data_IF_835402364918
#
_entry.id   IF_835402364918
#
_cell.length_a   1.000
_cell.length_b   1.000
_cell.length_c   1.000
_cell.angle_alpha   90.00
_cell.angle_beta   90.00
_cell.angle_gamma   90.00
#
_symmetry.space_group_name_H-M   'P 1'
#
loop_
_entity.id
_entity.type
_entity.pdbx_description
1 polymer ?
#
# COMPACT_ATOMS: atom_id res chain seq x y z
N UNK A 1 31.52 9.44 -45.87
CA UNK A 1 30.97 9.85 -44.98
C UNK A 1 29.46 9.05 -44.12
N UNK A 2 29.54 7.92 -45.02
CA UNK A 2 28.67 7.37 -44.53
C UNK A 2 28.94 6.72 -42.89
N UNK A 3 30.06 5.73 -43.33
CA UNK A 3 30.41 5.24 -41.98
C UNK A 3 30.39 5.82 -39.93
N UNK A 4 30.74 7.30 -40.56
CA UNK A 4 30.46 8.39 -39.47
C UNK A 4 29.64 8.51 -38.65
N UNK A 5 28.08 8.42 -39.72
CA UNK A 5 26.50 8.81 -39.68
C UNK A 5 26.10 7.48 -38.92
N UNK A 6 26.58 6.36 -39.32
CA UNK A 6 25.82 5.37 -38.49
C UNK A 6 26.95 4.85 -37.38
N UNK A 7 28.23 5.27 -36.98
CA UNK A 7 28.60 5.30 -35.80
C UNK A 7 27.79 6.21 -34.76
N UNK A 8 27.54 7.61 -35.19
CA UNK A 8 27.11 8.24 -34.50
C UNK A 8 25.54 8.06 -33.96
N UNK A 9 24.53 8.00 -35.06
CA UNK A 9 23.97 6.91 -35.04
C UNK A 9 23.82 5.57 -34.10
N UNK A 10 24.59 4.55 -33.83
CA UNK A 10 25.14 3.69 -33.21
C UNK A 10 24.86 4.33 -31.45
N UNK A 11 25.92 4.99 -31.41
CA UNK A 11 26.13 5.63 -29.96
C UNK A 11 24.78 6.59 -29.51
N UNK A 12 23.90 6.86 -30.21
CA UNK A 12 23.15 7.14 -29.64
C UNK A 12 21.69 7.03 -29.17
N UNK A 13 21.28 5.38 -30.07
CA UNK A 13 20.87 4.35 -29.39
C UNK A 13 21.13 3.77 -28.10
N UNK A 14 21.94 3.44 -27.85
CA UNK A 14 22.83 2.82 -27.00
C UNK A 14 22.77 4.23 -25.74
N UNK A 15 22.96 5.61 -25.78
CA UNK A 15 22.63 6.46 -24.69
C UNK A 15 21.38 6.99 -24.47
N UNK A 16 20.27 6.71 -25.36
CA UNK A 16 19.08 6.38 -25.25
C UNK A 16 18.25 5.56 -24.74
N UNK A 17 19.01 4.57 -25.05
CA UNK A 17 18.28 2.97 -24.31
C UNK A 17 18.97 3.23 -22.78
N UNK A 18 19.93 4.04 -22.31
CA UNK A 18 20.66 3.73 -21.11
C UNK A 18 19.50 4.77 -20.30
N UNK A 19 19.58 6.12 -20.79
CA UNK A 19 18.64 7.06 -20.07
C UNK A 19 17.19 6.72 -20.10
N UNK A 20 16.60 5.98 -20.92
CA UNK A 20 15.18 5.20 -21.36
C UNK A 20 14.88 4.45 -20.08
N UNK A 21 15.69 3.37 -19.61
CA UNK A 21 15.68 2.18 -18.46
C UNK A 21 16.23 3.07 -17.59
N UNK A 22 16.90 3.89 -16.97
CA UNK A 22 16.67 4.60 -15.95
C UNK A 22 15.10 5.08 -15.76
N UNK A 23 14.99 6.38 -16.48
CA UNK A 23 13.77 6.82 -16.78
C UNK A 23 12.46 5.93 -16.37
N UNK A 24 12.19 4.72 -16.79
CA UNK A 24 11.75 3.53 -16.94
C UNK A 24 11.70 2.99 -15.52
N UNK A 25 12.71 2.73 -15.00
CA UNK A 25 12.88 2.36 -13.71
C UNK A 25 12.51 2.95 -13.07
N UNK A 26 12.72 3.87 -13.02
CA UNK A 26 12.15 5.46 -11.73
C UNK A 26 11.16 5.98 -11.81
N UNK A 27 10.44 5.99 -12.96
CA UNK A 27 8.95 5.21 -13.33
C UNK A 27 7.84 4.20 -12.37
N UNK A 28 8.79 3.20 -12.61
CA UNK A 28 7.97 1.68 -11.75
C UNK A 28 8.38 2.44 -10.59
N UNK A 29 9.10 2.58 -9.71
CA UNK A 29 9.43 2.70 -8.54
C UNK A 29 8.06 3.58 -7.83
N UNK A 30 8.24 4.88 -9.05
CA UNK A 30 7.34 5.97 -8.46
C UNK A 30 5.60 5.01 -8.43
N UNK A 31 5.42 4.52 -9.12
CA UNK A 31 3.79 3.58 -9.55
C UNK A 31 3.79 2.65 -8.36
N UNK A 32 4.98 2.18 -8.20
CA UNK A 32 4.35 0.75 -7.36
C UNK A 32 4.16 1.31 -5.80
N UNK A 33 5.21 2.23 -5.84
CA UNK A 33 5.47 3.05 -4.11
C UNK A 33 4.11 3.71 -3.80
N UNK A 34 3.60 4.94 -4.73
CA UNK A 34 2.33 5.76 -4.67
C UNK A 34 1.47 5.22 -4.68
N UNK A 35 1.03 4.57 -5.65
CA UNK A 35 -0.22 3.70 -5.40
C UNK A 35 -0.50 2.70 -4.20
N UNK A 36 0.24 3.04 -3.45
CA UNK A 36 -0.41 1.78 -2.12
C UNK A 36 -1.01 2.62 -1.33
N UNK A 37 -1.06 3.84 -0.77
CA UNK A 37 -1.42 4.56 -0.08
C UNK A 37 -2.85 4.42 -0.19
N UNK A 38 -4.03 3.41 0.24
CA UNK A 38 -5.71 3.91 0.10
C UNK A 38 -5.79 4.77 0.71
N UNK A 39 -6.36 6.03 -0.08
CA UNK A 39 -7.32 6.78 0.69
C UNK A 39 -7.98 6.31 1.71
N UNK A 40 -7.69 6.43 3.12
CA UNK A 40 -8.57 5.89 4.16
C UNK A 40 -9.60 6.80 4.25
N UNK A 41 -10.91 6.70 4.84
CA UNK A 41 -11.93 7.72 5.29
C UNK A 41 -11.19 8.44 6.32
N UNK A 42 -11.35 9.77 6.53
CA UNK A 42 -11.00 10.88 7.37
C UNK A 42 -11.11 10.75 8.66
N UNK A 43 -11.47 9.50 9.41
CA UNK A 43 -11.77 9.33 10.41
C UNK A 43 -10.53 8.05 11.16
N UNK A 44 -9.81 7.71 9.88
CA UNK A 44 -9.10 6.94 10.20
C UNK A 44 -7.54 7.45 10.59
N UNK A 45 -7.55 9.07 10.77
CA UNK A 45 -6.66 10.25 11.05
C UNK A 45 -6.32 10.39 12.20
N UNK A 46 -5.20 10.29 13.22
CA UNK A 46 -4.99 11.21 14.34
C UNK A 46 -4.77 12.40 13.88
N UNK A 47 -4.99 13.59 14.72
CA UNK A 47 -4.45 15.06 14.69
C UNK A 47 -3.01 15.31 13.83
N UNK A 48 -2.28 14.18 13.83
CA UNK A 48 -1.03 14.77 13.39
C UNK A 48 -1.47 13.98 11.46
N UNK A 49 -2.29 13.40 11.55
CA UNK A 49 -2.32 13.17 9.85
C UNK A 49 -1.34 11.49 9.85
N UNK A 50 -1.80 10.96 10.88
CA UNK A 50 -1.00 9.26 10.69
C UNK A 50 -2.07 8.53 10.61
N UNK A 51 -1.99 7.51 10.20
CA UNK A 51 -3.05 6.22 10.17
C UNK A 51 -3.38 5.30 11.30
N UNK A 52 -4.19 5.73 12.09
CA UNK A 52 -4.60 4.95 13.54
C UNK A 52 -4.51 3.47 12.99
N UNK A 53 -3.72 2.98 13.73
CA UNK A 53 -3.60 1.07 14.13
C UNK A 53 -4.67 0.81 14.01
N UNK A 54 -5.14 0.00 13.53
CA UNK A 54 -6.75 -0.58 13.87
C UNK A 54 -6.03 -1.57 15.09
N UNK A 55 -5.90 -1.64 16.19
CA UNK A 55 -6.49 -2.10 17.49
C UNK A 55 -7.80 -2.95 17.36
N UNK A 56 -7.97 -4.45 16.85
CA UNK A 56 -9.20 -4.98 17.10
C UNK A 56 -9.49 -5.14 18.43
N UNK A 57 -10.08 -4.73 19.89
CA UNK A 57 -10.53 -5.17 20.54
C UNK A 57 -12.07 -5.93 20.52
N UNK A 58 -11.68 -7.43 20.58
CA UNK A 58 -12.56 -8.49 20.84
C UNK A 58 -13.53 -8.22 21.94
N UNK A 59 -14.46 -7.49 21.79
CA UNK A 59 -15.38 -7.61 23.25
C UNK A 59 -16.35 -8.93 23.25
N UNK A 60 -15.66 -9.75 24.35
CA UNK A 60 -17.44 -11.03 24.64
C UNK A 60 -18.03 -10.62 25.96
N UNK A 61 -19.62 -10.01 25.20
CA UNK A 61 -20.37 -10.41 26.37
C UNK A 61 -20.59 -11.58 27.45
N UNK A 62 -20.21 -11.73 28.02
CA UNK A 62 -20.58 -12.59 29.40
C UNK A 62 -21.79 -12.10 29.88
N UNK A 63 -22.96 -13.04 29.15
CA UNK A 63 -23.72 -12.97 29.93
C UNK A 63 -23.98 -14.31 31.33
N UNK A 64 -24.08 -13.84 32.36
CA UNK A 64 -24.23 -14.80 33.21
C UNK A 64 -25.87 -14.90 33.06
N UNK A 65 -26.18 -15.65 32.94
CA UNK A 65 -27.31 -16.06 33.16
C UNK A 65 -27.07 -16.57 34.52
N UNK A 66 -27.81 -15.59 35.54
CA UNK A 66 -28.00 -16.46 36.76
C UNK A 66 -29.39 -17.64 36.66
N UNK A 67 -28.64 -19.06 36.15
CA UNK A 67 -30.38 -19.68 36.31
C UNK A 67 -30.49 -20.23 37.97
N UNK A 68 -31.15 -19.22 38.51
CA UNK A 68 -31.77 -19.82 39.31
C UNK A 68 -33.61 -20.24 38.92
N UNK A 69 -33.02 -21.16 38.29
CA UNK A 69 -35.00 -22.26 37.93
C UNK A 69 -34.75 -22.47 38.64
N UNK A 70 -37.03 -22.57 39.21
CA UNK A 70 -37.26 -22.78 40.31
C UNK A 70 -37.53 -24.14 40.54
N UNK A 71 -36.99 -24.21 42.26
CA UNK A 71 -37.03 -25.61 42.69
C UNK A 71 -38.70 -25.74 43.22
N UNK A 72 -39.31 -26.16 42.36
CA UNK A 72 -40.51 -27.19 42.36
C UNK A 72 -40.66 -28.18 42.71
N UNK A 73 -40.91 -28.52 44.45
CA UNK A 73 -42.19 -29.42 44.53
C UNK A 73 -41.49 -30.73 44.70
N UNK A 74 -41.35 -31.27 46.10
CA UNK A 74 -41.28 -32.90 46.37
C UNK A 74 -41.96 -32.92 48.15
#
# INVERSE_FOLDING_TARGET
>A
MDAAIIAIFCLLNVTLLLVGGIIGWLAQQNNLFNSTVPTLHPEMYDEYGNVLPDEILAVRFENDYDDEEAHDED
#
